data_IF_629146609453
#
_entry.id   IF_629146609453
#
_cell.length_a   1.000
_cell.length_b   1.000
_cell.length_c   1.000
_cell.angle_alpha   90.00
_cell.angle_beta   90.00
_cell.angle_gamma   90.00
#
_symmetry.space_group_name_H-M   'P 1'
#
loop_
_entity.id
_entity.type
_entity.pdbx_description
1 polymer ?
#
# COMPACT_ATOMS: atom_id res chain seq x y z
N UNK A 1 -50.89 19.33 -10.52
CA UNK A 1 -49.88 20.94 -10.65
C UNK A 1 -48.67 20.37 -9.16
N UNK A 2 -49.12 19.85 -8.15
CA UNK A 2 -48.27 19.65 -7.00
C UNK A 2 -47.34 18.46 -6.97
N UNK A 3 -47.20 17.82 -8.30
CA UNK A 3 -46.22 17.08 -8.46
C UNK A 3 -45.14 17.13 -9.53
N UNK A 4 -45.94 17.99 -10.34
CA UNK A 4 -44.93 18.51 -11.59
C UNK A 4 -43.82 19.30 -10.84
N UNK A 5 -44.12 19.86 -10.10
CA UNK A 5 -43.26 21.55 -9.35
C UNK A 5 -42.14 20.63 -8.51
N UNK A 6 -42.52 19.37 -7.51
CA UNK A 6 -41.73 18.15 -6.81
C UNK A 6 -40.77 17.57 -7.78
N UNK A 7 -41.24 17.37 -9.01
CA UNK A 7 -40.06 16.80 -10.11
C UNK A 7 -39.43 18.24 -10.41
N UNK A 8 -40.05 18.87 -10.50
CA UNK A 8 -38.70 20.19 -11.19
C UNK A 8 -37.84 20.42 -10.36
N UNK A 9 -38.44 21.21 -8.87
CA UNK A 9 -37.35 20.86 -7.64
C UNK A 9 -36.41 20.31 -7.59
N UNK A 10 -36.86 18.36 -7.56
CA UNK A 10 -36.00 17.18 -7.52
C UNK A 10 -34.73 17.72 -8.46
N UNK A 11 -35.09 17.60 -9.67
CA UNK A 11 -33.94 17.74 -10.75
C UNK A 11 -33.27 19.38 -10.14
N UNK A 12 -33.85 20.42 -9.93
CA UNK A 12 -33.05 21.17 -10.02
C UNK A 12 -31.82 21.21 -8.66
N UNK A 13 -32.26 20.55 -7.61
CA UNK A 13 -31.50 19.99 -6.15
C UNK A 13 -30.21 19.25 -7.14
N UNK A 14 -30.48 17.83 -7.91
CA UNK A 14 -29.91 16.99 -8.20
C UNK A 14 -28.77 17.95 -9.18
N UNK A 15 -29.19 18.75 -10.09
CA UNK A 15 -28.47 19.13 -10.83
C UNK A 15 -27.10 20.47 -10.15
N UNK A 16 -27.53 20.99 -9.07
CA UNK A 16 -27.14 21.68 -8.05
C UNK A 16 -26.16 20.68 -7.49
N UNK A 17 -26.21 19.88 -6.81
CA UNK A 17 -25.27 19.16 -5.96
C UNK A 17 -23.98 18.56 -7.18
N UNK A 18 -24.25 18.36 -8.45
CA UNK A 18 -23.03 17.38 -8.87
C UNK A 18 -22.74 18.65 -9.53
N UNK A 19 -22.79 19.96 -10.05
CA UNK A 19 -22.37 20.89 -10.10
C UNK A 19 -21.27 21.47 -9.02
N UNK A 20 -21.75 21.43 -7.87
CA UNK A 20 -21.20 21.78 -6.42
C UNK A 20 -20.50 20.78 -6.46
N UNK A 21 -20.48 19.49 -6.21
CA UNK A 21 -19.81 18.61 -6.61
C UNK A 21 -17.94 18.79 -7.29
N UNK A 22 -18.48 19.03 -8.66
CA UNK A 22 -17.50 19.26 -9.84
C UNK A 22 -16.78 20.65 -9.30
N UNK A 23 -17.35 22.06 -9.26
CA UNK A 23 -16.93 23.37 -8.45
C UNK A 23 -16.08 23.28 -7.57
N UNK A 24 -16.27 22.53 -6.13
CA UNK A 24 -16.06 22.65 -5.05
C UNK A 24 -14.71 22.54 -4.78
N UNK A 25 -14.11 21.55 -5.78
CA UNK A 25 -12.56 21.34 -5.64
C UNK A 25 -11.77 22.92 -6.05
N UNK A 26 -12.09 23.08 -7.06
CA UNK A 26 -11.91 24.38 -7.63
C UNK A 26 -11.86 26.05 -6.74
N UNK A 27 -13.11 26.19 -6.22
CA UNK A 27 -13.34 26.76 -5.07
C UNK A 27 -11.94 26.73 -4.11
N UNK A 28 -12.19 25.36 -3.40
CA UNK A 28 -10.95 25.00 -2.56
C UNK A 28 -9.65 25.39 -2.54
N UNK A 29 -9.22 25.57 -4.23
CA UNK A 29 -8.28 26.00 -4.38
C UNK A 29 -7.93 27.65 -4.65
N UNK A 30 -8.75 28.05 -4.95
CA UNK A 30 -8.99 29.99 -4.82
C UNK A 30 -9.16 30.24 -3.47
N UNK A 31 -9.72 29.58 -2.42
CA UNK A 31 -9.99 30.54 -1.30
C UNK A 31 -9.18 29.61 0.11
N UNK A 32 -7.92 29.52 0.17
CA UNK A 32 -7.26 28.78 1.06
C UNK A 32 -7.32 28.36 2.93
N UNK A 33 -8.76 30.01 3.01
CA UNK A 33 -9.15 30.10 4.52
C UNK A 33 -10.35 29.21 4.36
N UNK A 34 -10.88 28.33 3.35
CA UNK A 34 -11.82 26.97 3.39
C UNK A 34 -11.08 26.11 3.44
N UNK A 35 -9.78 25.79 3.27
CA UNK A 35 -9.30 24.78 4.17
C UNK A 35 -9.31 24.26 5.71
N UNK A 36 -8.97 25.55 6.50
CA UNK A 36 -9.00 25.65 7.84
C UNK A 36 -10.66 24.88 8.35
N UNK A 37 -11.98 24.90 7.63
CA UNK A 37 -13.12 24.44 7.59
C UNK A 37 -13.14 23.03 7.23
N UNK A 38 -12.28 22.04 6.39
CA UNK A 38 -12.63 21.26 5.47
C UNK A 38 -11.23 20.53 5.75
N UNK A 39 -10.56 20.11 7.42
CA UNK A 39 -9.51 19.54 7.25
C UNK A 39 -9.29 18.29 6.94
N UNK A 40 -10.42 17.47 6.79
CA UNK A 40 -10.06 15.74 6.67
C UNK A 40 -9.96 15.57 4.86
N UNK A 41 -10.33 16.77 3.70
CA UNK A 41 -10.08 16.79 2.92
C UNK A 41 -8.72 17.45 2.15
N UNK A 42 -8.14 18.03 2.87
CA UNK A 42 -6.53 18.24 2.40
C UNK A 42 -5.51 17.65 3.30
N UNK A 43 -5.80 16.45 4.30
CA UNK A 43 -4.74 15.23 4.23
C UNK A 43 -4.53 14.32 3.45
N UNK A 44 -5.06 14.08 2.06
CA UNK A 44 -4.15 13.54 1.52
C UNK A 44 -3.05 13.86 0.44
N UNK A 45 -2.08 13.19 1.75
CA UNK A 45 -0.68 12.74 1.12
C UNK A 45 0.51 13.60 1.81
N UNK A 46 0.25 13.54 3.08
CA UNK A 46 1.77 13.47 3.78
C UNK A 46 1.78 11.80 4.33
N UNK A 47 2.29 11.18 3.46
CA UNK A 47 3.17 10.04 3.69
C UNK A 47 3.40 9.72 5.52
N UNK A 48 2.30 9.44 6.39
CA UNK A 48 2.37 8.93 7.60
C UNK A 48 2.94 7.48 7.56
N UNK A 49 3.85 7.32 8.50
CA UNK A 49 3.90 5.38 9.07
C UNK A 49 3.05 5.14 9.39
N UNK A 50 2.07 6.07 10.36
CA UNK A 50 1.29 5.24 11.13
C UNK A 50 -0.07 4.81 10.63
N UNK A 51 0.01 4.53 9.40
CA UNK A 51 -0.59 4.09 8.52
C UNK A 51 -0.01 2.45 7.76
N UNK A 52 1.03 2.44 8.37
CA UNK A 52 2.14 0.94 8.46
C UNK A 52 1.91 0.81 9.73
N UNK A 53 1.30 1.04 11.04
CA UNK A 53 1.30 0.66 12.25
C UNK A 53 3.01 0.48 12.49
N UNK A 54 2.68 0.06 14.17
CA UNK A 54 4.07 -0.11 15.07
C UNK A 54 4.92 -0.71 14.76
N UNK A 55 5.99 -0.52 14.12
CA UNK A 55 7.31 -1.19 13.94
C UNK A 55 7.82 -2.45 14.61
N UNK A 56 7.85 -4.10 14.97
CA UNK A 56 7.87 -4.58 16.07
C UNK A 56 9.15 -5.14 15.42
N UNK A 57 9.84 -5.99 14.56
CA UNK A 57 11.03 -5.26 14.06
C UNK A 57 11.04 -5.89 12.37
N UNK A 58 12.50 -5.62 12.06
CA UNK A 58 13.08 -5.81 10.60
C UNK A 58 14.25 -6.87 10.69
N UNK A 59 14.49 -7.59 9.87
CA UNK A 59 15.65 -8.57 9.38
C UNK A 59 15.92 -8.37 8.29
N UNK A 60 17.24 -7.46 8.18
CA UNK A 60 17.94 -7.35 6.50
C UNK A 60 18.56 -8.77 5.74
N UNK A 61 18.16 -10.05 6.63
CA UNK A 61 18.97 -10.83 5.73
C UNK A 61 18.48 -12.33 6.59
N UNK A 62 17.32 -12.55 5.39
CA UNK A 62 16.83 -14.24 5.83
C UNK A 62 17.60 -15.35 5.66
N UNK A 63 17.68 -16.47 5.98
CA UNK A 63 18.58 -17.37 5.95
C UNK A 63 18.15 -18.21 4.98
N UNK A 64 17.62 -18.07 4.06
CA UNK A 64 16.48 -18.86 3.52
C UNK A 64 17.42 -18.38 1.88
N UNK A 65 17.82 -19.84 1.19
CA UNK A 65 18.38 -19.15 -0.19
C UNK A 65 17.91 -18.58 -1.31
N UNK A 66 16.35 -18.39 -1.54
CA UNK A 66 15.60 -17.54 -2.27
C UNK A 66 16.14 -15.93 -1.83
N UNK A 67 16.10 -15.55 -0.17
CA UNK A 67 16.29 -14.19 0.01
C UNK A 67 17.66 -13.82 0.49
N UNK A 68 18.44 -14.53 0.50
CA UNK A 68 20.02 -14.51 0.96
C UNK A 68 20.59 -13.57 0.53
N UNK A 69 20.39 -13.15 -0.80
CA UNK A 69 21.24 -12.85 -2.08
C UNK A 69 20.84 -11.63 -2.84
N UNK A 70 20.82 -10.55 -2.09
CA UNK A 70 20.94 -9.14 -2.44
C UNK A 70 20.77 -7.98 -1.48
N UNK A 71 21.82 -7.33 -1.54
CA UNK A 71 22.01 -6.56 -0.18
C UNK A 71 20.58 -5.69 -0.56
N UNK A 72 19.86 -5.30 0.68
CA UNK A 72 18.65 -4.64 1.00
C UNK A 72 17.47 -5.00 0.87
N UNK A 73 17.39 -6.51 0.52
CA UNK A 73 16.58 -7.46 1.15
C UNK A 73 16.02 -7.09 2.57
N UNK A 74 14.78 -7.20 2.79
CA UNK A 74 14.47 -6.86 3.98
C UNK A 74 13.01 -7.31 4.40
N UNK A 75 12.81 -8.13 5.52
CA UNK A 75 11.04 -8.54 5.71
C UNK A 75 11.22 -7.68 7.42
N UNK A 76 9.91 -7.37 7.36
CA UNK A 76 9.01 -6.18 8.86
C UNK A 76 7.87 -6.90 9.40
N UNK A 77 7.96 -6.45 10.59
CA UNK A 77 6.60 -6.92 11.04
C UNK A 77 6.34 -5.93 12.10
N UNK A 78 5.04 -5.57 11.38
CA UNK A 78 4.05 -4.29 12.36
C UNK A 78 3.07 -4.75 13.42
N UNK A 79 2.67 -4.51 14.49
CA UNK A 79 1.71 -4.37 14.81
C UNK A 79 0.45 -2.97 14.34
N UNK A 80 -0.84 -3.56 13.95
CA UNK A 80 -1.96 -2.59 13.85
C UNK A 80 -2.84 -2.72 14.69
N UNK A 81 -3.79 -1.95 14.87
CA UNK A 81 -4.80 -2.10 15.83
C UNK A 81 -5.38 -3.56 16.00
N UNK A 82 -6.03 -4.08 15.09
CA UNK A 82 -6.59 -5.37 15.22
C UNK A 82 -5.92 -6.39 14.41
N UNK A 83 -4.81 -5.87 14.07
CA UNK A 83 -4.40 -7.42 13.11
C UNK A 83 -2.63 -6.88 13.07
N UNK A 84 -1.45 -7.76 12.51
CA UNK A 84 -0.35 -7.86 12.37
C UNK A 84 0.01 -7.85 10.75
N UNK A 85 0.80 -7.06 10.08
CA UNK A 85 1.49 -6.99 8.60
C UNK A 85 2.76 -7.19 9.00
N UNK A 86 2.94 -8.28 8.20
CA UNK A 86 4.42 -8.58 7.17
C UNK A 86 4.50 -7.77 5.87
N UNK A 87 5.76 -7.81 6.04
CA UNK A 87 6.29 -6.93 4.56
C UNK A 87 7.89 -7.62 4.13
N UNK A 88 7.68 -8.51 3.04
CA UNK A 88 8.89 -8.77 2.54
C UNK A 88 9.29 -7.85 1.24
N UNK A 89 10.42 -7.15 1.12
CA UNK A 89 10.78 -6.54 -0.15
C UNK A 89 11.77 -7.58 -0.16
N UNK A 90 11.77 -7.31 -1.64
CA UNK A 90 12.73 -8.10 -2.65
C UNK A 90 13.35 -7.38 -3.20
N UNK A 91 14.85 -7.12 -3.88
CA UNK A 91 15.55 -6.38 -4.89
C UNK A 91 16.36 -7.64 -5.37
N UNK A 92 15.82 -7.52 -6.47
CA UNK A 92 16.67 -8.71 -8.10
C UNK A 92 17.31 -7.50 -8.56
N UNK A 93 18.51 -8.36 -9.57
CA UNK A 93 19.11 -7.05 -10.69
C UNK A 93 18.06 -6.35 -11.16
N UNK A 94 16.61 -6.33 -11.60
CA UNK A 94 16.31 -6.60 -13.05
C UNK A 94 14.85 -5.92 -12.22
N UNK A 95 14.56 -6.37 -10.85
CA UNK A 95 13.04 -5.73 -10.26
C UNK A 95 13.28 -5.90 -9.25
N UNK A 96 11.89 -5.59 -8.29
CA UNK A 96 11.87 -4.99 -6.71
C UNK A 96 10.56 -5.85 -6.78
N UNK A 97 10.33 -6.55 -5.58
CA UNK A 97 8.89 -7.05 -5.05
C UNK A 97 8.91 -6.79 -3.88
N UNK A 98 7.46 -6.49 -3.68
CA UNK A 98 6.80 -5.90 -1.63
C UNK A 98 5.44 -7.02 -1.98
N UNK A 99 5.58 -7.96 -1.10
CA UNK A 99 4.77 -9.26 -0.43
C UNK A 99 4.61 -8.57 0.95
N UNK A 100 3.19 -8.57 1.08
CA UNK A 100 2.20 -7.96 2.10
C UNK A 100 1.60 -8.97 2.68
N UNK A 101 1.70 -9.45 3.74
CA UNK A 101 0.88 -10.59 4.74
C UNK A 101 0.45 -9.92 5.81
N UNK A 102 -1.28 -9.15 5.95
CA UNK A 102 -2.17 -8.81 6.78
C UNK A 102 -2.44 -10.53 7.80
N UNK A 103 -2.13 -10.24 8.92
CA UNK A 103 -2.71 -12.20 9.62
C UNK A 103 -2.94 -11.41 11.26
N UNK A 104 -4.14 -12.12 11.94
CA UNK A 104 -4.25 -12.48 13.29
C UNK A 104 -4.76 -13.94 13.78
N UNK A 105 -4.06 -14.11 14.76
CA UNK A 105 -3.89 -14.99 15.99
C UNK A 105 -2.94 -16.15 14.76
N UNK A 106 -2.12 -15.52 14.06
CA UNK A 106 -1.04 -16.66 12.73
C UNK A 106 -2.04 -16.80 11.95
N UNK A 107 -3.59 -16.61 11.52
CA UNK A 107 -4.51 -16.49 10.21
C UNK A 107 -4.15 -15.21 9.05
N UNK A 108 -3.72 -15.53 8.23
CA UNK A 108 -4.06 -14.62 6.99
C UNK A 108 -5.18 -14.46 6.60
N UNK A 109 -5.43 -12.78 6.86
CA UNK A 109 -6.63 -12.35 6.57
C UNK A 109 -6.74 -11.89 5.02
N UNK A 110 -5.43 -11.18 4.52
CA UNK A 110 -5.53 -10.95 2.83
C UNK A 110 -3.68 -10.52 3.25
N UNK A 111 -3.63 -11.25 1.64
CA UNK A 111 -2.31 -11.08 0.87
C UNK A 111 -2.17 -10.52 -0.48
N UNK A 112 -1.13 -10.01 -0.79
CA UNK A 112 -0.65 -9.02 -1.85
C UNK A 112 0.71 -8.85 -2.26
N UNK A 113 1.25 -8.90 -3.19
CA UNK A 113 2.37 -8.61 -4.20
C UNK A 113 2.13 -7.69 -5.08
N UNK A 114 3.43 -6.70 -4.81
CA UNK A 114 3.69 -5.35 -5.94
C UNK A 114 4.93 -5.75 -6.58
N UNK A 115 4.84 -6.26 -7.93
CA UNK A 115 6.36 -6.69 -8.60
C UNK A 115 6.46 -5.34 -9.15
N UNK A 116 8.02 -4.68 -9.71
CA UNK A 116 7.82 -3.28 -10.29
C UNK A 116 9.08 -3.60 -10.80
N UNK A 117 9.68 -3.31 -12.02
CA UNK A 117 10.73 -3.70 -12.59
C UNK A 117 11.69 -2.51 -13.18
N UNK A 118 13.11 -2.35 -13.19
CA UNK A 118 14.01 -2.02 -13.93
C UNK A 118 14.11 -1.72 -15.49
N UNK A 119 13.17 -0.46 -16.17
CA UNK A 119 13.47 -0.83 -17.35
C UNK A 119 14.88 -1.00 -18.23
N UNK A 120 15.37 0.47 -17.64
CA UNK A 120 16.70 0.74 -17.55
C UNK A 120 18.26 -0.13 -17.69
N UNK A 121 18.22 -1.11 -16.97
CA UNK A 121 19.49 -1.69 -17.23
C UNK A 121 19.38 -2.41 -15.66
N UNK A 122 18.31 -2.32 -14.53
CA UNK A 122 18.48 -2.84 -13.03
C UNK A 122 19.30 -1.79 -12.20
N UNK A 123 19.49 -2.16 -11.32
CA UNK A 123 20.79 -1.87 -10.39
C UNK A 123 22.12 -1.22 -10.92
N UNK A 124 22.36 -2.08 -11.96
CA UNK A 124 23.97 -1.74 -12.51
C UNK A 124 23.71 -1.36 -14.04
N UNK A 125 22.75 -0.06 -14.10
CA UNK A 125 22.45 0.64 -15.00
C UNK A 125 24.01 0.74 -16.01
N UNK A 126 23.74 0.72 -17.54
CA UNK A 126 25.11 0.37 -18.49
C UNK A 126 25.49 1.94 -18.53
N UNK A 127 27.25 1.69 -18.14
CA UNK A 127 27.91 3.64 -18.31
C UNK A 127 27.52 4.32 -19.69
N UNK A 128 26.42 5.70 -19.13
CA UNK A 128 26.42 6.40 -20.29
C UNK A 128 25.08 6.78 -20.78
N UNK A 129 24.10 5.65 -19.66
CA UNK A 129 22.36 6.09 -19.94
C UNK A 129 21.82 7.29 -18.99
N UNK A 130 21.76 8.58 -20.03
CA UNK A 130 21.52 9.65 -19.29
C UNK A 130 19.89 9.81 -18.87
N UNK A 131 19.21 8.19 -19.30
CA UNK A 131 18.05 8.30 -19.21
C UNK A 131 18.18 8.15 -16.98
N UNK A 132 16.50 8.98 -17.02
CA UNK A 132 16.41 8.86 -14.96
C UNK A 132 16.36 7.25 -14.62
N UNK A 133 16.29 7.08 -13.50
CA UNK A 133 16.11 5.75 -12.84
C UNK A 133 14.49 5.69 -12.66
N UNK A 134 14.05 4.78 -13.39
CA UNK A 134 12.54 4.13 -13.59
C UNK A 134 12.37 3.19 -12.99
N UNK A 135 11.20 3.04 -12.30
CA UNK A 135 10.37 1.77 -11.83
C UNK A 135 9.17 2.04 -12.44
N UNK A 136 9.02 0.82 -13.15
CA UNK A 136 7.41 0.64 -13.73
C UNK A 136 6.92 -0.38 -12.74
N UNK A 137 5.40 -0.24 -12.64
CA UNK A 137 4.78 -1.13 -12.02
C UNK A 137 4.56 -2.26 -12.99
N UNK A 138 5.00 -3.68 -12.86
CA UNK A 138 4.43 -4.67 -14.05
C UNK A 138 2.99 -4.93 -14.15
N UNK A 139 2.98 -5.42 -12.41
CA UNK A 139 1.69 -6.09 -11.43
C UNK A 139 1.28 -5.79 -10.24
N UNK A 140 0.28 -6.23 -9.82
CA UNK A 140 -0.39 -6.39 -8.61
C UNK A 140 -0.98 -7.91 -8.64
N UNK A 141 -0.24 -8.69 -7.76
CA UNK A 141 -0.99 -10.01 -7.43
C UNK A 141 -1.72 -10.55 -6.07
N UNK A 142 -3.21 -10.77 -5.79
CA UNK A 142 -3.83 -10.69 -5.00
C UNK A 142 -3.61 -12.02 -4.89
N UNK A 143 -3.23 -12.30 -3.59
CA UNK A 143 -2.90 -13.87 -2.79
C UNK A 143 -3.48 -14.16 -2.31
N UNK A 144 -4.32 -15.31 -2.46
CA UNK A 144 -5.51 -16.16 -1.65
C UNK A 144 -5.14 -16.53 -0.44
N UNK A 145 -5.73 -16.33 0.51
CA UNK A 145 -4.76 -16.88 1.84
C UNK A 145 -5.31 -18.47 2.69
N UNK A 146 -5.95 -18.84 1.47
CA UNK A 146 -6.40 -19.91 1.88
C UNK A 146 -5.58 -21.33 0.87
N UNK A 147 -4.77 -20.22 -0.25
CA UNK A 147 -3.92 -21.16 -0.97
C UNK A 147 -3.09 -21.75 -0.53
N UNK A 148 -2.50 -23.06 -0.47
CA UNK A 148 -1.17 -23.70 0.01
C UNK A 148 -0.13 -22.93 0.07
N UNK A 149 0.30 -22.49 -1.16
CA UNK A 149 1.61 -21.64 -1.80
C UNK A 149 1.48 -20.51 -0.60
N UNK A 150 0.95 -19.79 -0.73
CA UNK A 150 0.84 -18.62 -0.01
C UNK A 150 0.85 -18.89 1.41
N UNK A 151 0.17 -19.68 2.03
CA UNK A 151 0.07 -20.44 3.94
C UNK A 151 1.76 -20.66 3.73
N UNK A 152 2.02 -21.72 2.54
CA UNK A 152 3.73 -22.15 3.32
C UNK A 152 4.46 -21.36 3.17
N UNK A 153 4.56 -20.21 2.05
CA UNK A 153 5.50 -19.09 1.90
C UNK A 153 5.52 -17.81 3.55
N UNK A 154 3.94 -17.33 3.87
CA UNK A 154 3.50 -16.65 5.08
C UNK A 154 4.38 -17.74 6.48
N UNK A 155 4.25 -19.20 6.50
CA UNK A 155 4.75 -19.69 7.99
C UNK A 155 6.17 -19.34 7.21
N UNK A 156 6.82 -20.15 6.39
CA UNK A 156 8.25 -19.89 6.14
C UNK A 156 8.97 -18.49 6.78
N UNK A 157 8.15 -17.13 6.16
CA UNK A 157 8.90 -16.03 6.74
C UNK A 157 8.61 -16.17 8.46
N UNK A 158 7.00 -16.06 8.54
CA UNK A 158 6.78 -15.74 9.81
C UNK A 158 7.74 -16.55 10.93
N UNK A 159 8.43 -17.81 10.95
CA UNK A 159 9.07 -18.48 11.76
C UNK A 159 10.20 -17.80 11.90
N UNK A 160 10.82 -16.87 11.17
CA UNK A 160 11.89 -16.04 11.64
C UNK A 160 11.56 -14.98 12.52
N UNK A 161 10.59 -14.30 13.16
CA UNK A 161 10.43 -13.56 13.44
C UNK A 161 10.62 -13.91 15.44
N UNK A 162 10.90 -13.27 15.94
CA UNK A 162 10.69 -13.50 17.46
C UNK A 162 9.21 -13.67 18.11
N UNK A 163 8.99 -14.71 18.56
CA UNK A 163 8.18 -15.63 19.17
C UNK A 163 7.50 -14.41 19.95
N UNK A 164 8.26 -13.30 20.72
CA UNK A 164 7.47 -12.74 21.56
C UNK A 164 6.72 -11.28 20.89
N UNK A 165 7.44 -10.85 19.63
CA UNK A 165 6.50 -10.17 19.07
C UNK A 165 5.39 -10.50 18.38
N UNK A 166 5.28 -12.03 18.04
CA UNK A 166 4.11 -12.73 17.80
C UNK A 166 2.67 -13.16 18.19
N UNK A 167 3.38 -12.91 19.57
CA UNK A 167 2.08 -13.00 20.71
C UNK A 167 0.87 -12.06 20.49
N UNK A 168 1.09 -11.16 20.43
CA UNK A 168 -0.07 -10.10 20.28
C UNK A 168 -0.25 -10.08 18.46
N UNK A 169 -0.01 -10.65 17.93
CA UNK A 169 -0.39 -11.56 16.55
C UNK A 169 -1.53 -12.18 16.83
#
# INVERSE_FOLDING_TARGET
MRILFGMLLGILLCVGSVIGLQRFPQLLKSYPQLQAIFPQLYNSHQYNHDAEGKLLQTLEMLDDEEYKSTEGNEVTLYQLDDQCKINLYVFGESYQSLTSYYFHKGQILRAYETYLTYPNGGFYAEPNTKEPFKLEKSYLRIMMPNNIETELEFKQIKNHFNAKFLKNC
#
